data_IF_531524172405
#
_entry.id   IF_531524172405
#
_cell.length_a   1.000
_cell.length_b   1.000
_cell.length_c   1.000
_cell.angle_alpha   90.00
_cell.angle_beta   90.00
_cell.angle_gamma   90.00
#
_symmetry.space_group_name_H-M   'P 1'
#
loop_
_entity.id
_entity.type
_entity.pdbx_description
1 polymer ?
#
# COMPACT_ATOMS: atom_id res chain seq x y z
N UNK A 1 9.45 -13.72 -25.65
CA UNK A 1 8.16 -13.49 -25.15
C UNK A 1 8.10 -14.02 -24.00
N UNK A 2 7.43 -15.31 -24.08
CA UNK A 2 6.81 -16.07 -22.78
C UNK A 2 8.04 -16.38 -22.18
N UNK A 3 9.45 -16.33 -21.67
CA UNK A 3 10.06 -16.13 -20.54
C UNK A 3 9.74 -15.09 -19.74
N UNK A 4 9.57 -13.92 -20.16
CA UNK A 4 9.06 -12.51 -19.87
C UNK A 4 7.76 -12.72 -19.11
N UNK A 5 6.58 -13.14 -19.58
CA UNK A 5 5.93 -13.45 -19.40
C UNK A 5 5.43 -14.43 -17.88
N UNK A 6 6.38 -15.43 -17.69
CA UNK A 6 6.22 -16.61 -16.69
C UNK A 6 6.99 -15.75 -15.77
N UNK A 7 8.25 -14.88 -15.92
CA UNK A 7 8.69 -14.46 -14.95
C UNK A 7 7.64 -13.29 -14.44
N UNK A 8 6.95 -12.45 -14.99
CA UNK A 8 6.30 -11.55 -14.74
C UNK A 8 5.02 -12.42 -13.85
N UNK A 9 4.33 -13.08 -14.42
CA UNK A 9 3.49 -14.38 -13.30
C UNK A 9 3.78 -14.73 -11.97
N UNK A 10 5.28 -14.90 -12.23
CA UNK A 10 5.92 -15.76 -10.58
C UNK A 10 6.06 -14.17 -9.81
N UNK A 11 6.89 -13.06 -10.52
CA UNK A 11 6.43 -12.04 -9.68
C UNK A 11 5.29 -11.70 -9.34
N UNK A 12 4.01 -11.55 -9.96
CA UNK A 12 3.10 -11.00 -9.19
C UNK A 12 2.10 -11.80 -8.11
N UNK A 13 2.50 -13.42 -8.58
CA UNK A 13 2.04 -14.21 -7.44
C UNK A 13 3.14 -14.22 -6.41
N UNK A 14 4.04 -13.66 -6.50
CA UNK A 14 4.60 -13.34 -5.27
C UNK A 14 3.98 -11.78 -4.48
N UNK A 15 3.96 -10.82 -4.94
CA UNK A 15 2.96 -9.98 -4.87
C UNK A 15 2.29 -10.23 -4.29
N UNK A 16 1.41 -11.16 -4.99
CA UNK A 16 -0.22 -11.68 -4.35
C UNK A 16 0.13 -11.96 -3.01
N UNK A 17 1.02 -13.06 -2.46
CA UNK A 17 1.06 -13.81 -1.33
C UNK A 17 1.57 -12.50 -0.16
N UNK A 18 2.44 -11.71 -0.77
CA UNK A 18 3.19 -10.51 -0.02
C UNK A 18 1.53 -9.48 0.17
N UNK A 19 1.09 -9.40 -0.58
CA UNK A 19 -0.25 -8.68 0.02
C UNK A 19 -1.25 -8.20 0.39
N UNK A 20 -2.05 -7.75 0.88
CA UNK A 20 -2.86 -7.81 1.92
C UNK A 20 -4.42 -8.11 1.13
N UNK A 21 -4.27 -8.79 -0.20
CA UNK A 21 -5.44 -9.36 -0.60
C UNK A 21 -5.14 -10.75 -0.20
N UNK A 22 -4.41 -11.21 -0.04
CA UNK A 22 -4.68 -12.72 0.31
C UNK A 22 -4.57 -12.74 2.32
N UNK A 23 -5.52 -13.30 2.29
CA UNK A 23 -6.61 -12.93 3.74
C UNK A 23 -6.07 -13.97 4.92
N UNK A 24 -4.44 -14.69 4.80
CA UNK A 24 -4.29 -15.77 5.23
C UNK A 24 -2.59 -14.86 5.33
N UNK A 25 -2.23 -13.80 4.42
CA UNK A 25 -1.01 -13.01 4.14
C UNK A 25 -0.51 -12.44 5.76
N UNK A 26 -1.07 -11.80 6.49
CA UNK A 26 -0.82 -11.43 7.20
C UNK A 26 -0.38 -11.96 8.37
N UNK A 27 -0.43 -13.11 8.84
CA UNK A 27 -0.59 -14.08 10.01
C UNK A 27 0.74 -14.85 9.32
N UNK A 28 0.61 -15.52 8.39
CA UNK A 28 2.01 -16.38 7.86
C UNK A 28 3.10 -15.90 7.18
N UNK A 29 3.39 -15.04 6.66
CA UNK A 29 4.33 -13.85 5.93
C UNK A 29 4.74 -12.43 6.12
N UNK A 30 3.59 -11.61 6.46
CA UNK A 30 3.87 -10.29 6.36
C UNK A 30 4.42 -10.19 8.26
N UNK A 31 3.47 -10.76 9.02
CA UNK A 31 4.00 -10.60 10.40
C UNK A 31 5.13 -11.08 10.48
N UNK A 32 5.46 -12.15 10.33
CA UNK A 32 6.96 -12.83 10.36
C UNK A 32 8.05 -11.89 9.59
N UNK A 33 7.96 -11.58 8.67
CA UNK A 33 9.08 -10.94 8.06
C UNK A 33 8.91 -9.36 8.50
N UNK A 34 7.75 -9.15 9.41
CA UNK A 34 7.85 -7.43 9.35
C UNK A 34 8.61 -7.91 11.06
N UNK A 35 8.85 -8.91 11.61
CA UNK A 35 8.89 -9.41 13.12
C UNK A 35 10.98 -9.24 12.83
N UNK A 36 11.07 -10.44 11.99
CA UNK A 36 12.68 -10.02 11.37
C UNK A 36 12.98 -9.08 11.11
N UNK A 37 12.51 -8.13 10.37
CA UNK A 37 12.78 -6.45 10.24
C UNK A 37 13.01 -6.29 11.06
N UNK A 38 12.25 -5.74 12.66
CA UNK A 38 12.11 -5.43 13.97
C UNK A 38 13.30 -5.67 14.50
N UNK A 39 13.52 -7.27 14.79
CA UNK A 39 14.41 -7.83 15.19
C UNK A 39 16.04 -6.95 14.42
N UNK A 40 16.10 -6.81 13.42
CA UNK A 40 17.28 -6.25 12.69
C UNK A 40 17.21 -4.91 13.54
N UNK A 41 16.62 -3.94 12.85
CA UNK A 41 16.52 -2.74 13.19
C UNK A 41 16.45 -2.75 15.28
N UNK A 42 16.38 -3.58 15.82
CA UNK A 42 16.18 -3.40 16.93
C UNK A 42 18.00 -3.71 17.17
N UNK A 43 18.84 -4.62 16.31
CA UNK A 43 20.10 -4.71 17.06
C UNK A 43 21.15 -3.52 16.67
N UNK A 44 20.17 -2.44 16.13
CA UNK A 44 21.17 -1.11 16.18
C UNK A 44 20.43 -0.36 17.30
N UNK A 45 19.21 0.04 17.61
CA UNK A 45 18.80 0.17 17.98
C UNK A 45 17.65 -0.32 19.27
N UNK A 46 18.16 -0.46 19.56
CA UNK A 46 16.96 -1.88 20.73
C UNK A 46 15.68 -1.10 21.49
N UNK A 47 15.33 0.15 21.30
CA UNK A 47 14.05 0.93 21.45
C UNK A 47 13.04 1.01 20.48
N UNK A 48 13.81 0.77 18.62
CA UNK A 48 13.41 0.22 17.85
C UNK A 48 12.49 -0.31 17.09
N UNK A 49 12.50 -1.91 17.86
CA UNK A 49 11.79 -2.90 17.97
C UNK A 49 10.20 -2.89 17.22
N UNK A 50 9.27 -2.23 18.15
CA UNK A 50 7.93 -2.24 17.97
C UNK A 50 7.94 -1.09 16.73
N UNK A 51 8.55 0.06 16.48
CA UNK A 51 8.23 0.93 15.39
C UNK A 51 8.42 0.28 14.06
N UNK A 52 9.83 -0.66 14.43
CA UNK A 52 10.75 -1.37 13.70
C UNK A 52 9.34 -2.74 12.64
N UNK A 53 8.64 -3.15 13.40
CA UNK A 53 8.07 -4.34 13.38
C UNK A 53 6.41 -3.65 12.10
N UNK A 54 6.36 -2.39 12.73
CA UNK A 54 5.30 -1.84 11.83
C UNK A 54 5.67 -1.36 10.93
N UNK A 55 7.20 -0.67 10.88
CA UNK A 55 7.50 0.02 9.53
C UNK A 55 7.52 -1.59 8.67
N UNK A 56 8.28 -2.82 8.76
CA UNK A 56 8.80 -3.35 8.35
C UNK A 56 7.16 -4.41 7.93
N UNK A 57 5.67 -4.62 8.16
CA UNK A 57 5.10 -4.80 7.90
C UNK A 57 3.97 -3.97 6.58
N UNK A 58 4.03 -2.12 7.32
CA UNK A 58 4.43 -1.49 5.97
C UNK A 58 4.80 -1.75 4.50
N UNK A 59 6.23 -2.00 4.68
CA UNK A 59 6.84 -2.32 3.69
C UNK A 59 6.46 -3.75 2.48
N UNK A 60 6.05 -4.88 3.56
CA UNK A 60 5.59 -6.17 3.23
C UNK A 60 4.77 -5.36 2.03
N UNK A 61 3.78 -5.02 3.20
CA UNK A 61 2.08 -4.70 2.04
C UNK A 61 2.37 -3.25 0.98
N UNK A 62 3.22 -2.62 1.15
CA UNK A 62 3.97 -1.95 -0.49
C UNK A 62 4.50 -2.98 -1.34
N UNK A 63 5.35 -3.08 -0.61
CA UNK A 63 6.08 -4.09 -1.90
C UNK A 63 5.35 -5.51 -2.57
N UNK A 64 4.31 -6.11 -2.20
CA UNK A 64 3.44 -6.60 -2.39
C UNK A 64 2.48 -6.12 -3.35
N UNK A 65 2.23 -4.88 -3.15
CA UNK A 65 1.26 -4.47 -3.93
C UNK A 65 1.99 -3.92 -5.39
N UNK A 66 3.45 -3.44 -4.96
CA UNK A 66 4.37 -2.58 -6.00
C UNK A 66 4.48 -4.39 -6.92
N UNK A 67 5.09 -5.34 -6.48
CA UNK A 67 5.56 -6.38 -7.17
C UNK A 67 3.84 -7.13 -8.08
N UNK A 68 2.83 -7.32 -7.27
CA UNK A 68 1.35 -7.43 -7.89
C UNK A 68 1.18 -7.16 -9.41
N UNK A 69 1.36 -5.74 -8.97
CA UNK A 69 0.93 -4.97 -10.43
C UNK A 69 1.91 -4.81 -11.39
N UNK A 70 3.09 -4.74 -11.20
CA UNK A 70 4.06 -4.74 -12.25
C UNK A 70 4.37 -5.74 -12.64
N UNK A 71 4.21 -7.41 -11.78
CA UNK A 71 4.09 -8.42 -12.52
C UNK A 71 3.06 -8.85 -13.25
N UNK A 72 1.78 -8.62 -13.01
CA UNK A 72 0.50 -8.80 -13.61
C UNK A 72 0.24 -8.04 -14.91
N UNK A 73 1.01 -7.03 -15.21
CA UNK A 73 1.35 -6.11 -16.25
C UNK A 73 2.36 -6.91 -17.32
N UNK A 74 3.92 -7.46 -16.53
CA UNK A 74 4.26 -8.24 -17.33
C UNK A 74 3.99 -9.41 -17.93
N UNK A 75 3.40 -10.14 -17.30
CA UNK A 75 2.95 -11.21 -17.13
C UNK A 75 1.59 -11.03 -18.30
N UNK A 76 0.53 -10.40 -18.69
CA UNK A 76 -0.16 -9.97 -19.54
C UNK A 76 0.05 -9.55 -21.11
N UNK A 77 1.36 -8.37 -21.15
CA UNK A 77 2.10 -7.28 -22.24
C UNK A 77 2.64 -8.27 -22.66
N UNK A 78 3.77 -9.07 -21.93
CA UNK A 78 4.90 -9.95 -22.02
C UNK A 78 6.22 -8.18 -22.24
N UNK A 79 6.33 -7.21 -21.98
CA UNK A 79 6.96 -6.22 -21.72
C UNK A 79 7.28 -5.59 -20.85
N UNK A 80 8.50 -5.42 -20.15
CA UNK A 80 8.63 -4.42 -19.14
C UNK A 80 7.75 -3.57 -18.97
N UNK A 81 7.00 -3.09 -17.70
CA UNK A 81 6.27 -1.65 -17.70
C UNK A 81 7.15 -0.89 -17.68
N UNK A 82 6.90 0.20 -18.38
CA UNK A 82 8.22 1.68 -17.92
C UNK A 82 7.61 1.62 -16.65
N UNK A 83 8.48 1.40 -15.86
CA UNK A 83 8.34 1.96 -14.20
C UNK A 83 8.81 3.58 -14.47
N UNK A 84 8.62 4.19 -15.13
CA UNK A 84 8.33 6.02 -15.23
C UNK A 84 8.22 6.20 -13.78
N UNK A 85 8.80 6.51 -12.81
CA UNK A 85 8.38 7.28 -11.60
C UNK A 85 7.55 8.28 -11.99
N UNK A 86 7.20 8.98 -12.78
CA UNK A 86 6.53 9.69 -13.02
C UNK A 86 5.35 9.42 -13.42
N UNK A 87 4.75 8.06 -14.18
CA UNK A 87 3.33 7.74 -13.63
C UNK A 87 3.22 7.32 -13.06
N UNK A 88 3.67 6.75 -11.58
CA UNK A 88 3.18 6.62 -10.47
C UNK A 88 3.35 8.30 -10.01
N UNK A 89 4.17 8.82 -10.09
CA UNK A 89 3.93 10.24 -9.47
C UNK A 89 2.69 10.97 -9.99
N UNK A 90 2.37 10.56 -11.54
CA UNK A 90 1.24 11.25 -11.66
C UNK A 90 -0.27 10.60 -11.15
N UNK A 91 -0.33 9.34 -10.89
CA UNK A 91 -1.53 8.71 -10.73
C UNK A 91 -1.56 9.08 -8.59
N UNK A 92 -0.39 9.12 -8.09
CA UNK A 92 -0.58 9.79 -6.94
C UNK A 92 -0.75 11.34 -7.16
N UNK A 93 -0.23 12.10 -7.95
CA UNK A 93 -0.82 13.50 -8.10
C UNK A 93 -2.14 13.62 -8.15
N UNK A 94 -2.87 12.78 -8.85
CA UNK A 94 -3.87 12.26 -9.39
C UNK A 94 -4.77 12.59 -8.49
N UNK A 95 -4.25 11.26 -7.35
CA UNK A 95 -5.15 10.84 -6.11
C UNK A 95 -5.12 11.96 -5.24
N UNK A 96 -4.34 12.68 -5.18
CA UNK A 96 -3.78 14.11 -3.99
C UNK A 96 -4.57 15.15 -4.22
N UNK A 97 -4.54 15.22 -6.00
CA UNK A 97 -5.60 16.65 -6.27
C UNK A 97 -6.93 16.56 -6.45
N UNK A 98 -7.50 14.90 -6.14
CA UNK A 98 -8.77 14.37 -5.98
C UNK A 98 -9.20 14.82 -4.61
N UNK A 99 -8.37 14.54 -3.69
CA UNK A 99 -8.93 14.27 -2.66
C UNK A 99 -8.81 15.80 -1.74
N UNK A 100 -7.82 16.90 -2.65
CA UNK A 100 -7.52 17.83 -2.03
C UNK A 100 -9.30 18.57 -2.94
N UNK A 101 -9.27 18.32 -4.12
CA UNK A 101 -10.81 18.88 -4.53
C UNK A 101 -11.94 18.67 -3.74
N UNK A 102 -11.98 17.47 -3.20
CA UNK A 102 -13.33 17.38 -2.46
C UNK A 102 -13.29 17.69 -1.25
N UNK A 103 -11.87 18.16 -0.49
CA UNK A 103 -12.02 18.53 0.76
C UNK A 103 -12.57 20.22 0.66
N UNK A 104 -11.76 20.51 -1.13
CA UNK A 104 -12.38 22.22 -1.35
C UNK A 104 -13.81 22.40 -1.59
N UNK A 105 -14.36 21.11 -1.64
CA UNK A 105 -15.57 21.06 -2.14
C UNK A 105 -16.44 21.23 -1.10
N UNK A 106 -16.16 20.24 0.20
CA UNK A 106 -16.54 20.17 1.60
C UNK A 106 -16.55 21.41 2.10
N UNK A 107 -15.38 22.60 1.86
CA UNK A 107 -15.51 23.36 2.48
C UNK A 107 -16.39 24.25 1.87
N UNK A 108 -16.05 24.62 0.48
CA UNK A 108 -17.05 25.73 0.02
C UNK A 108 -18.72 25.34 -0.05
N UNK A 109 -18.82 23.91 0.49
CA UNK A 109 -20.48 23.86 1.14
C UNK A 109 -21.24 23.20 -0.47
N UNK A 110 -20.00 22.61 -1.32
CA UNK A 110 -20.94 22.08 -2.49
C UNK A 110 -21.17 20.67 -2.75
N UNK A 111 -20.11 20.01 -1.57
CA UNK A 111 -20.88 18.71 -1.08
C UNK A 111 -21.17 18.51 0.65
N UNK A 112 -22.65 18.41 0.68
CA UNK A 112 -22.95 18.47 2.09
C UNK A 112 -22.44 17.00 2.26
N UNK A 113 -21.86 17.30 3.58
CA UNK A 113 -21.40 16.12 4.80
C UNK A 113 -22.93 15.87 5.19
N UNK A 114 -23.00 14.13 5.32
CA UNK A 114 -24.13 13.80 6.27
C UNK A 114 -23.91 13.92 7.61
N UNK A 115 -25.12 15.10 8.32
CA UNK A 115 -25.20 15.49 9.95
C UNK A 115 -24.66 13.68 10.51
N UNK A 116 -25.53 13.15 10.49
CA UNK A 116 -24.92 11.72 11.06
C UNK A 116 -24.03 11.55 11.49
N UNK A 117 -22.61 11.81 10.01
CA UNK A 117 -21.25 11.53 9.92
C UNK A 117 -20.59 12.04 10.59
N UNK A 118 -20.98 13.81 10.92
CA UNK A 118 -20.21 15.18 11.78
C UNK A 118 -20.89 14.65 13.14
N UNK A 119 -22.22 13.92 13.86
CA UNK A 119 -22.27 13.83 14.88
C UNK A 119 -21.19 13.35 15.19
N UNK A 120 -20.97 11.56 14.47
CA UNK A 120 -19.96 10.38 15.25
C UNK A 120 -18.33 11.30 15.08
N UNK A 121 -18.25 12.09 14.32
CA UNK A 121 -16.68 12.78 14.77
C UNK A 121 -17.03 13.27 15.60
N UNK A 122 -17.75 14.39 16.16
CA UNK A 122 -17.84 15.09 17.41
C UNK A 122 -17.73 14.21 18.50
N UNK A 123 -18.56 13.31 18.95
CA UNK A 123 -18.62 12.51 19.82
C UNK A 123 -17.17 11.40 20.18
N UNK A 124 -16.54 11.35 19.02
CA UNK A 124 -15.55 10.67 19.03
C UNK A 124 -14.50 11.58 19.23
N UNK A 125 -14.09 13.08 19.40
CA UNK A 125 -13.38 14.01 19.41
C UNK A 125 -13.86 14.34 21.14
N UNK A 126 -14.58 14.47 21.36
CA UNK A 126 -15.09 15.12 22.60
C UNK A 126 -16.36 14.10 23.65
N UNK A 127 -15.02 13.39 24.35
CA UNK A 127 -15.55 12.79 25.43
C UNK A 127 -15.96 13.02 26.50
#
# INVERSE_FOLDING_TARGET
MERKRATGGIVAFIGFILSPLSWWNDLVVNLPLAYVFGVLVAFFVPTWFLPGIIVGYWLTNVIGFIMLHKGALVAATGEDPETTPRALARDVGISIGYTALVVVLVWYGVLVVPEEMLRAIQDMVSP
#
